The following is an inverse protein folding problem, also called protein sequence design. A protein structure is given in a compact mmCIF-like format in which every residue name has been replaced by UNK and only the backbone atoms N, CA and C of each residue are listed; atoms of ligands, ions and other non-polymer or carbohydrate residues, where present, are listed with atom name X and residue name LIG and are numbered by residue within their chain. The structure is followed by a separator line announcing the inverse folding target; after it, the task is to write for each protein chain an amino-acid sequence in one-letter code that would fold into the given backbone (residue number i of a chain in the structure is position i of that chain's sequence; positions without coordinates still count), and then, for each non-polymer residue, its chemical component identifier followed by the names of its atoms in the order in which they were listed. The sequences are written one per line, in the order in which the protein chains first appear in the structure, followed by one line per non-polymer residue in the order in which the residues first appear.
data_IF_638921183676
#
_entry.id   IF_638921183676
#
_cell.length_a   1.000
_cell.length_b   1.000
_cell.length_c   1.000
_cell.angle_alpha   90.00
_cell.angle_beta   90.00
_cell.angle_gamma   90.00
#
_symmetry.space_group_name_H-M   'P 1'
#
loop_
_entity.id
_entity.type
_entity.pdbx_description
1 polymer ?
#
# COMPACT_ATOMS: atom_id res chain seq x y z
N UNK A 1 5.44 14.89 -14.07
CA UNK A 1 5.46 14.26 -12.75
C UNK A 1 4.63 14.72 -11.93
N UNK A 2 4.00 13.11 -11.84
CA UNK A 2 2.62 12.62 -11.32
C UNK A 2 2.84 12.63 -9.71
N UNK A 3 1.84 13.48 -8.80
CA UNK A 3 1.69 13.13 -7.30
C UNK A 3 0.66 12.70 -6.91
N UNK A 4 1.01 11.95 -5.58
CA UNK A 4 -0.26 11.32 -5.24
C UNK A 4 -1.26 12.31 -4.29
N UNK A 5 -2.41 11.80 -4.49
CA UNK A 5 -4.24 12.30 -4.53
C UNK A 5 -3.95 12.55 -2.66
N UNK A 6 -2.89 11.87 -2.35
CA UNK A 6 -3.33 11.87 -0.38
C UNK A 6 -1.93 12.74 -0.15
N UNK A 7 -0.83 12.23 -0.06
CA UNK A 7 0.54 13.28 0.45
C UNK A 7 0.77 14.51 -0.51
N UNK A 8 0.63 14.73 -1.83
CA UNK A 8 0.42 16.20 -2.64
C UNK A 8 2.24 16.13 -3.06
N UNK A 9 3.16 14.61 -2.58
CA UNK A 9 4.04 14.58 -3.35
C UNK A 9 4.44 13.52 -4.24
N UNK A 10 5.31 13.56 -5.51
CA UNK A 10 6.01 13.21 -5.92
C UNK A 10 5.73 11.42 -6.29
N UNK A 11 5.16 10.55 -7.16
CA UNK A 11 5.25 9.15 -7.14
C UNK A 11 6.84 8.87 -7.44
N UNK A 12 7.82 8.17 -6.73
CA UNK A 12 8.65 7.74 -7.12
C UNK A 12 9.09 6.34 -7.44
N UNK A 13 7.64 5.68 -6.47
CA UNK A 13 7.71 4.21 -6.73
C UNK A 13 6.61 3.98 -7.25
N UNK A 14 6.38 3.80 -8.67
CA UNK A 14 4.81 3.55 -9.26
C UNK A 14 4.24 2.05 -9.29
N UNK A 15 3.78 1.89 -8.04
CA UNK A 15 3.37 0.52 -7.91
C UNK A 15 1.72 0.71 -7.44
N UNK A 16 1.05 -0.13 -7.94
CA UNK A 16 -0.31 0.44 -7.36
C UNK A 16 -1.09 -0.69 -6.30
N UNK A 17 -2.10 0.14 -5.82
CA UNK A 17 -2.56 -0.49 -4.49
C UNK A 17 -3.17 -1.96 -4.62
N UNK A 18 -3.08 -2.44 -5.92
CA UNK A 18 -3.52 -3.73 -6.30
C UNK A 18 -2.33 -4.58 -5.93
N UNK A 19 -1.53 -4.47 -6.52
CA UNK A 19 -0.15 -4.74 -6.51
C UNK A 19 0.59 -5.07 -4.72
N UNK A 20 0.45 -4.04 -4.39
CA UNK A 20 1.17 -3.54 -3.10
C UNK A 20 -0.17 -4.47 -2.11
N UNK A 21 -1.37 -4.68 -2.53
CA UNK A 21 -2.16 -5.50 -1.72
C UNK A 21 -1.69 -6.52 -1.75
N UNK A 22 -1.60 -7.21 -2.63
CA UNK A 22 -0.91 -8.33 -3.02
C UNK A 22 0.22 -8.90 -2.26
N UNK A 23 0.98 -8.51 -2.13
CA UNK A 23 2.54 -8.52 -1.61
C UNK A 23 2.43 -8.20 0.23
N UNK A 24 1.23 -7.36 0.39
CA UNK A 24 1.06 -7.15 1.59
C UNK A 24 0.39 -8.33 2.25
N UNK A 25 -0.68 -8.89 1.67
CA UNK A 25 -1.73 -10.02 1.72
C UNK A 25 -0.05 -11.42 2.16
N UNK A 26 0.19 -11.55 1.00
CA UNK A 26 1.12 -12.85 0.99
C UNK A 26 2.20 -12.18 2.54
N UNK A 27 3.00 -11.32 2.67
CA UNK A 27 3.30 -10.82 4.17
C UNK A 27 2.89 -11.52 5.04
N UNK A 28 1.31 -10.90 4.94
CA UNK A 28 0.43 -10.68 6.52
C UNK A 28 0.05 -12.52 6.93
N UNK A 29 0.18 -13.45 5.78
CA UNK A 29 -0.72 -14.63 5.35
C UNK A 29 -0.20 -15.66 6.26
N UNK A 30 1.11 -15.63 6.90
CA UNK A 30 1.50 -16.38 7.87
C UNK A 30 1.76 -16.00 9.57
N UNK A 31 1.35 -14.74 9.27
CA UNK A 31 1.84 -13.89 10.38
C UNK A 31 0.43 -13.85 11.41
N UNK A 32 -0.73 -13.03 10.96
CA UNK A 32 -2.09 -12.61 11.20
C UNK A 32 -3.12 -12.61 10.21
N UNK A 33 -3.88 -13.89 10.66
CA UNK A 33 -5.65 -13.85 9.41
C UNK A 33 -6.23 -12.46 9.75
N UNK A 34 -6.35 -11.81 10.92
CA UNK A 34 -6.97 -10.81 10.91
C UNK A 34 -6.23 -9.26 10.32
N UNK A 35 -4.94 -9.51 10.10
CA UNK A 35 -4.15 -8.43 9.68
C UNK A 35 -4.99 -8.86 7.82
N UNK A 36 -4.45 -10.01 7.64
CA UNK A 36 -5.13 -10.46 6.15
C UNK A 36 -6.56 -9.44 5.97
N UNK A 37 -8.06 -10.24 6.86
CA UNK A 37 -8.91 -9.27 6.55
C UNK A 37 -8.74 -7.91 6.57
N UNK A 38 -8.00 -6.99 7.05
CA UNK A 38 -8.02 -5.84 7.65
C UNK A 38 -7.23 -4.82 6.17
N UNK A 39 -6.32 -5.69 5.76
CA UNK A 39 -5.56 -4.96 4.54
C UNK A 39 -6.78 -4.93 3.23
N UNK A 40 -7.72 -6.30 3.32
CA UNK A 40 -8.57 -6.55 2.28
C UNK A 40 -9.75 -4.95 2.25
N UNK A 41 -9.84 -5.04 3.51
CA UNK A 41 -10.98 -3.69 4.00
C UNK A 41 -10.50 -2.42 3.49
N UNK A 42 -9.33 -2.24 4.04
CA UNK A 42 -8.24 -0.79 4.02
C UNK A 42 -8.69 -0.56 2.17
N UNK A 43 -8.09 -1.43 1.49
CA UNK A 43 -8.31 -0.96 -0.18
C UNK A 43 -9.46 -0.22 -0.66
N UNK A 44 -10.55 -1.38 -0.15
CA UNK A 44 -11.65 -0.37 -0.50
C UNK A 44 -11.69 1.52 -0.41
N UNK A 45 -11.18 1.34 0.63
CA UNK A 45 -11.45 3.29 1.12
C UNK A 45 -10.41 3.85 -0.08
N UNK A 46 -9.37 3.26 -0.76
CA UNK A 46 -8.61 3.81 -1.30
C UNK A 46 -9.05 3.79 -3.20
N UNK A 47 -10.18 2.76 -3.51
CA UNK A 47 -10.92 2.69 -4.76
C UNK A 47 -11.25 4.06 -5.55
N UNK A 48 -11.55 5.12 -4.80
CA UNK A 48 -11.92 6.45 -4.77
C UNK A 48 -10.92 7.48 -5.31
N UNK A 49 -9.50 6.82 -5.76
CA UNK A 49 -8.69 7.58 -6.10
C UNK A 49 -8.22 7.34 -7.64
N UNK A 50 -8.85 6.33 -8.66
CA UNK A 50 -8.47 5.91 -9.38
C UNK A 50 -8.50 6.81 -11.16
N UNK A 51 -8.14 8.31 -10.62
CA UNK A 51 -7.94 9.04 -12.18
C UNK A 51 -6.32 9.67 -11.96
N UNK A 52 -5.73 9.34 -12.40
CA UNK A 52 -4.58 9.96 -12.49
C UNK A 52 -3.93 9.28 -13.68
N UNK A 53 -3.02 9.60 -14.46
CA UNK A 53 -2.15 9.10 -15.77
C UNK A 53 -0.85 8.27 -15.45
N UNK A 54 -0.48 8.17 -14.51
CA UNK A 54 0.81 7.62 -13.90
C UNK A 54 0.21 5.46 -13.99
N UNK A 55 1.44 5.24 -13.85
CA UNK A 55 1.03 3.51 -14.60
C UNK A 55 1.98 2.88 -13.73
N UNK A 56 0.99 1.97 -13.63
CA UNK A 56 2.09 0.83 -12.46
C UNK A 56 2.72 0.05 -13.54
N UNK A 57 4.04 0.47 -12.81
CA UNK A 57 5.14 -0.65 -13.80
C UNK A 57 4.78 -2.19 -13.72
N UNK A 58 4.40 -2.61 -12.84
CA UNK A 58 4.20 -4.19 -12.67
C UNK A 58 2.96 -4.96 -13.73
N UNK A 59 1.31 -3.60 -13.40
CA UNK A 59 0.51 -4.52 -14.36
C UNK A 59 0.06 -3.23 -15.07
N UNK A 60 0.44 -2.17 -15.28
CA UNK A 60 -0.34 -1.75 -16.57
C UNK A 60 -1.17 -0.16 -15.64
N UNK A 61 -2.16 -0.91 -14.78
CA UNK A 61 -3.39 -0.36 -14.25
C UNK A 61 -2.55 1.25 -13.72
N UNK A 62 -4.09 2.28 -14.08
CA UNK A 62 -3.70 4.07 -13.13
C UNK A 62 -3.54 3.58 -12.32
N UNK A 63 -2.95 4.36 -11.12
CA UNK A 63 -2.78 4.90 -10.07
C UNK A 63 -2.84 6.15 -9.84
N UNK A 64 -3.64 6.90 -8.22
CA UNK A 64 -3.40 8.18 -8.39
C UNK A 64 -2.88 8.20 -6.69
N UNK A 65 -2.07 7.28 -6.32
CA UNK A 65 -1.88 7.15 -4.76
C UNK A 65 -0.15 6.25 -5.04
N UNK A 66 0.32 6.82 -3.80
CA UNK A 66 2.02 6.49 -3.69
C UNK A 66 1.69 5.44 -2.80
N UNK A 67 2.64 4.78 -3.13
CA UNK A 67 2.97 2.91 -2.34
C UNK A 67 3.54 4.00 -1.01
N UNK A 68 3.92 4.50 -0.57
CA UNK A 68 4.69 4.96 1.07
C UNK A 68 3.16 5.21 1.18
N UNK A 69 1.87 6.29 0.86
CA UNK A 69 0.62 6.65 2.15
C UNK A 69 0.21 4.75 1.75
N UNK A 70 -0.23 3.92 1.15
CA UNK A 70 -1.23 2.92 1.14
C UNK A 70 -0.37 2.46 1.96
N UNK A 71 0.82 1.70 2.13
CA UNK A 71 1.38 0.38 3.18
C UNK A 71 1.72 1.63 4.58
N UNK A 72 1.88 2.55 4.84
CA UNK A 72 1.67 3.51 5.73
C UNK A 72 0.55 3.18 6.50
N UNK A 73 -0.57 3.22 5.89
CA UNK A 73 -2.34 3.05 6.32
C UNK A 73 -2.32 1.64 7.45
N UNK A 74 -1.54 0.65 5.79
CA UNK A 74 -1.07 -1.16 6.53
C UNK A 74 -0.52 -1.20 7.89
N UNK A 75 0.43 -0.25 8.19
CA UNK A 75 1.09 -0.21 9.20
C UNK A 75 0.60 -0.41 10.62
N UNK A 76 -0.31 1.40 10.37
CA UNK A 76 -1.48 1.59 11.37
C UNK A 76 -1.99 0.41 11.38
N UNK A 77 -2.46 -0.34 10.94
CA UNK A 77 -3.36 -1.66 11.10
C UNK A 77 -2.88 -2.76 12.64
N UNK A 78 -1.45 -3.00 12.10
CA UNK A 78 -0.86 -3.80 13.17
C UNK A 78 -0.49 -2.89 14.40
N UNK A 79 -1.05 -3.41 14.97
CA UNK A 79 -1.39 -3.09 16.69
C UNK A 79 0.36 -3.73 17.57
N UNK A 80 0.68 -5.04 17.12
CA UNK A 80 2.12 -5.44 17.84
C UNK A 80 3.17 -4.56 16.94
N UNK A 81 4.05 -4.59 18.27
CA UNK A 81 4.95 -3.14 17.31
C UNK A 81 6.00 -3.67 17.21
N UNK A 82 6.35 -4.88 17.70
CA UNK A 82 7.38 -5.81 16.87
C UNK A 82 7.05 -6.41 15.00
N UNK A 83 5.95 -6.52 14.77
CA UNK A 83 5.29 -6.82 13.89
C UNK A 83 5.19 -5.77 12.97
N UNK A 84 4.73 -4.65 13.52
CA UNK A 84 5.05 -3.54 12.68
C UNK A 84 5.98 -2.71 12.15
N UNK A 85 7.32 -2.88 13.41
CA UNK A 85 8.79 -2.89 12.95
C UNK A 85 8.97 -3.95 11.92
N UNK A 86 7.95 -4.84 11.68
CA UNK A 86 8.92 -5.88 10.81
C UNK A 86 8.32 -5.86 9.47
N UNK A 87 7.11 -5.30 8.80
CA UNK A 87 6.31 -4.44 7.88
C UNK A 87 7.47 -2.95 7.61
N UNK A 88 7.37 -2.24 8.44
CA UNK A 88 8.22 -1.19 7.96
C UNK A 88 9.66 -1.53 7.59
N UNK A 89 10.20 -2.48 8.07
CA UNK A 89 11.67 -2.84 7.46
C UNK A 89 11.18 -3.57 6.47
N UNK A 90 10.14 -4.39 5.86
CA UNK A 90 9.90 -4.84 4.53
C UNK A 90 9.70 -4.16 3.36
N UNK A 91 8.89 -2.83 3.92
CA UNK A 91 7.89 -2.10 2.92
C UNK A 91 8.44 -0.69 2.81
N UNK A 92 8.35 -0.04 3.68
CA UNK A 92 8.94 1.49 4.21
C UNK A 92 9.83 2.29 4.09
N UNK A 93 11.14 1.16 4.51
CA UNK A 93 12.25 1.68 4.99
C UNK A 93 13.26 2.08 3.50
N UNK A 94 13.48 2.62 2.77
CA UNK A 94 14.10 3.38 2.22
C UNK A 94 14.89 4.58 2.17
#
# INVERSE_FOLDING_TARGET
MQVCQICNEAITNPICIDCLEQEALYWARDRDAKLVRQIKNLKKSFDVFDLNTEKCIRCGNEMGVCSHCFLTEIAKLIKDENLRTLFKKSFISF
#
